data_IF_010090993488
#
_entry.id   IF_010090993488
#
_cell.length_a   1.000
_cell.length_b   1.000
_cell.length_c   1.000
_cell.angle_alpha   90.00
_cell.angle_beta   90.00
_cell.angle_gamma   90.00
#
_symmetry.space_group_name_H-M   'P 1'
#
loop_
_entity.id
_entity.type
_entity.pdbx_description
1 polymer ?
#
# COMPACT_ATOMS: atom_id res chain seq x y z
N UNK A 1 22.92 27.14 17.87
CA UNK A 1 21.34 26.79 18.43
C UNK A 1 20.24 26.67 16.89
N UNK A 2 20.07 27.25 16.21
CA UNK A 2 18.93 26.36 15.09
C UNK A 2 19.45 25.38 14.45
N UNK A 3 20.09 25.27 14.38
CA UNK A 3 20.93 23.74 13.51
C UNK A 3 20.69 22.40 14.54
N UNK A 4 20.51 22.10 15.72
CA UNK A 4 20.30 21.33 16.43
C UNK A 4 18.29 20.95 16.33
N UNK A 5 17.97 22.10 16.45
CA UNK A 5 16.50 21.64 16.32
C UNK A 5 16.00 21.43 14.92
N UNK A 6 16.74 21.67 14.19
CA UNK A 6 16.24 21.10 12.90
C UNK A 6 16.71 19.46 12.70
N UNK A 7 17.74 19.15 13.53
CA UNK A 7 18.56 17.74 13.74
C UNK A 7 17.44 16.73 14.10
N UNK A 8 16.94 17.27 15.34
CA UNK A 8 16.27 16.42 16.15
C UNK A 8 14.98 16.37 15.73
N UNK A 9 14.11 17.14 14.80
CA UNK A 9 13.18 17.67 13.78
C UNK A 9 12.92 16.57 12.90
N UNK A 10 14.60 16.12 12.26
CA UNK A 10 14.62 15.44 11.14
C UNK A 10 14.78 13.68 12.24
N UNK A 11 15.08 13.69 12.70
CA UNK A 11 15.68 12.31 13.64
C UNK A 11 14.36 11.92 14.38
N UNK A 12 12.92 12.81 14.65
CA UNK A 12 11.69 12.29 15.16
C UNK A 12 11.09 11.89 14.01
N UNK A 13 11.30 12.76 12.84
CA UNK A 13 9.82 12.17 11.76
C UNK A 13 10.27 11.29 10.96
N UNK A 14 11.97 10.78 10.95
CA UNK A 14 12.59 9.56 10.40
C UNK A 14 12.27 8.49 10.76
N UNK A 15 12.32 8.71 11.93
CA UNK A 15 12.01 7.76 13.07
C UNK A 15 10.27 7.20 12.88
N UNK A 16 9.53 7.84 13.34
CA UNK A 16 8.06 7.51 13.23
C UNK A 16 7.69 6.89 11.66
N UNK A 17 8.15 6.69 10.32
CA UNK A 17 8.50 6.49 9.36
C UNK A 17 8.80 5.25 9.43
N UNK A 18 10.03 5.77 9.66
CA UNK A 18 11.02 4.30 10.23
C UNK A 18 10.81 3.29 10.95
N UNK A 19 9.82 3.23 12.28
CA UNK A 19 9.40 2.03 12.75
C UNK A 19 8.25 1.40 11.70
N UNK A 20 7.18 2.71 11.54
CA UNK A 20 6.10 2.21 10.93
C UNK A 20 7.05 0.83 9.64
N UNK A 21 7.78 1.68 8.58
CA UNK A 21 8.00 0.83 7.92
C UNK A 21 8.42 -0.66 8.00
N UNK A 22 9.06 -0.72 9.19
CA UNK A 22 10.02 -2.14 9.71
C UNK A 22 8.80 -2.56 10.15
N UNK A 23 7.61 -1.78 11.22
CA UNK A 23 6.60 -3.21 11.42
C UNK A 23 5.61 -3.70 10.47
N UNK A 24 5.91 -2.89 9.05
CA UNK A 24 4.70 -3.34 8.66
C UNK A 24 5.94 -5.03 7.75
N UNK A 25 6.93 -4.41 7.40
CA UNK A 25 7.75 -5.52 7.03
C UNK A 25 8.01 -6.92 7.83
N UNK A 26 8.36 -6.19 8.86
CA UNK A 26 7.94 -7.32 9.90
C UNK A 26 6.86 -8.70 9.78
N UNK A 27 5.50 -7.65 10.37
CA UNK A 27 5.05 -8.59 9.86
C UNK A 27 4.25 -9.56 8.52
N UNK A 28 4.49 -8.96 7.47
CA UNK A 28 4.92 -9.67 6.66
C UNK A 28 5.87 -10.68 6.37
N UNK A 29 7.17 -10.40 6.58
CA UNK A 29 7.90 -11.05 7.25
C UNK A 29 7.23 -12.58 8.00
N UNK A 30 6.69 -12.25 9.45
CA UNK A 30 6.07 -13.42 9.99
C UNK A 30 5.22 -14.10 9.12
N UNK A 31 4.26 -13.46 8.33
CA UNK A 31 3.31 -14.48 8.06
C UNK A 31 3.84 -15.67 6.91
N UNK A 32 4.78 -14.91 5.81
CA UNK A 32 5.70 -16.02 5.47
C UNK A 32 5.84 -17.74 6.14
N UNK A 33 6.84 -17.35 7.55
CA UNK A 33 6.81 -19.06 7.70
C UNK A 33 5.43 -19.30 8.56
N UNK A 34 4.38 -18.99 8.60
CA UNK A 34 3.31 -18.55 9.16
C UNK A 34 2.26 -20.07 8.10
N UNK A 35 2.54 -19.28 6.90
CA UNK A 35 1.95 -19.81 5.59
C UNK A 35 2.43 -20.85 5.12
N UNK A 36 3.88 -21.25 5.69
CA UNK A 36 4.23 -22.58 5.49
C UNK A 36 4.12 -23.54 5.81
N UNK A 37 3.69 -22.84 6.99
CA UNK A 37 3.35 -24.24 8.27
C UNK A 37 1.82 -24.62 7.73
N UNK A 38 0.97 -24.20 7.75
CA UNK A 38 -0.40 -24.14 7.14
C UNK A 38 -0.71 -24.62 6.04
N UNK A 39 -0.41 -24.34 5.30
CA UNK A 39 -0.32 -24.75 3.68
C UNK A 39 0.58 -25.89 3.20
N UNK A 40 -0.61 -26.55 2.21
CA UNK A 40 0.36 -27.50 1.35
C UNK A 40 1.24 -26.76 0.66
N UNK A 41 2.11 -27.68 -0.45
CA UNK A 41 3.15 -27.10 -1.05
C UNK A 41 2.85 -26.68 -2.34
N UNK A 42 1.75 -27.26 -2.59
CA UNK A 42 0.42 -27.09 -4.62
C UNK A 42 -0.49 -25.37 -3.83
N UNK A 43 -0.66 -25.69 -2.69
CA UNK A 43 -1.85 -24.05 -2.30
C UNK A 43 -0.59 -23.05 -2.01
N UNK A 44 0.47 -23.00 -1.60
CA UNK A 44 1.81 -22.44 -1.70
C UNK A 44 1.64 -21.76 -2.43
N UNK A 45 2.13 -22.21 -3.19
CA UNK A 45 2.54 -21.67 -4.85
C UNK A 45 1.10 -21.01 -5.58
N UNK A 46 0.30 -21.26 -5.37
CA UNK A 46 -1.26 -20.34 -5.87
C UNK A 46 -0.86 -19.25 -5.27
N UNK A 47 -0.75 -19.19 -3.99
CA UNK A 47 -0.90 -17.81 -3.00
C UNK A 47 0.62 -17.24 -3.27
N UNK A 48 1.53 -17.55 -3.28
CA UNK A 48 2.61 -16.55 -4.26
C UNK A 48 2.56 -16.03 -5.57
N UNK A 49 1.57 -16.78 -6.46
CA UNK A 49 1.45 -16.01 -7.85
C UNK A 49 0.25 -15.09 -7.37
N UNK A 50 -0.54 -15.18 -6.50
CA UNK A 50 -1.62 -14.13 -5.98
C UNK A 50 -1.32 -12.94 -5.19
N UNK A 51 -0.21 -12.99 -4.82
CA UNK A 51 0.69 -12.13 -4.03
C UNK A 51 1.36 -11.50 -4.99
N UNK A 52 2.05 -11.60 -5.93
CA UNK A 52 2.95 -11.66 -7.12
C UNK A 52 1.90 -10.85 -7.95
N UNK A 53 0.96 -11.16 -8.57
CA UNK A 53 0.21 -10.15 -9.07
C UNK A 53 -0.60 -9.29 -8.35
N UNK A 54 -0.78 -9.04 -7.24
CA UNK A 54 -1.63 -8.11 -5.95
C UNK A 54 -0.12 -7.52 -6.26
N UNK A 55 1.47 -7.51 -6.28
CA UNK A 55 2.52 -6.46 -6.02
C UNK A 55 2.17 -5.82 -7.24
N UNK A 56 2.10 -6.10 -8.34
CA UNK A 56 1.64 -5.24 -9.56
C UNK A 56 0.86 -4.40 -9.97
N UNK A 57 -0.57 -5.05 -9.29
CA UNK A 57 -1.44 -4.62 -8.98
C UNK A 57 -2.12 -3.30 -8.23
N UNK A 58 -1.31 -3.13 -6.98
CA UNK A 58 -0.97 -2.21 -6.73
C UNK A 58 -0.68 -0.92 -6.93
N UNK A 59 0.49 -0.93 -7.39
CA UNK A 59 1.31 0.46 -7.75
C UNK A 59 0.28 0.92 -9.15
N UNK A 60 -0.30 0.14 -9.84
CA UNK A 60 -1.30 0.26 -10.91
C UNK A 60 -2.50 0.54 -11.02
N UNK A 61 -3.31 0.39 -9.79
CA UNK A 61 -4.73 0.75 -8.98
C UNK A 61 -4.27 2.36 -8.40
N UNK A 62 -3.47 2.29 -7.55
CA UNK A 62 -3.29 2.91 -6.54
C UNK A 62 -2.43 4.54 -7.69
N UNK A 63 -2.03 4.07 -8.82
CA UNK A 63 -1.39 4.72 -9.45
C UNK A 63 0.17 5.66 -9.03
N UNK A 64 0.52 5.54 -7.77
CA UNK A 64 1.22 6.08 -7.01
C UNK A 64 1.16 7.28 -6.38
N UNK A 65 -0.02 7.08 -6.28
CA UNK A 65 -0.92 8.59 -5.73
C UNK A 65 -0.23 8.99 -3.95
N UNK A 66 -0.58 8.12 -3.68
CA UNK A 66 0.06 7.98 -2.43
C UNK A 66 1.81 8.85 -2.20
N UNK A 67 2.85 8.90 -3.46
CA UNK A 67 3.89 9.63 -3.49
C UNK A 67 3.50 10.85 -3.67
N UNK A 68 2.84 10.80 -4.78
CA UNK A 68 2.12 12.37 -5.27
C UNK A 68 1.69 13.54 -3.99
N UNK A 69 0.64 12.99 -3.59
CA UNK A 69 -0.02 13.71 -2.27
C UNK A 69 0.98 13.93 -0.88
N UNK A 70 1.96 13.09 -0.81
CA UNK A 70 3.29 13.39 0.21
C UNK A 70 3.97 14.34 -0.37
N UNK A 71 4.24 13.99 -1.02
CA UNK A 71 4.60 15.12 -1.98
C UNK A 71 4.48 16.63 -2.27
N UNK A 72 3.25 16.63 -2.57
CA UNK A 72 2.31 18.07 -2.42
C UNK A 72 1.75 18.34 -1.24
N UNK A 73 1.59 17.76 -0.07
CA UNK A 73 1.20 17.87 1.10
C UNK A 73 2.44 18.70 2.26
N UNK A 74 3.60 18.07 1.87
CA UNK A 74 4.62 18.56 2.25
C UNK A 74 5.12 20.08 1.69
N UNK A 75 4.90 20.41 0.53
CA UNK A 75 4.93 21.24 -0.58
C UNK A 75 4.19 22.83 0.39
N UNK A 76 2.82 22.23 0.27
CA UNK A 76 1.86 22.84 0.55
C UNK A 76 1.01 22.63 1.96
N UNK A 77 1.87 22.62 3.14
CA UNK A 77 1.00 22.32 4.26
C UNK A 77 -0.32 23.08 4.37
N UNK A 78 -1.06 24.11 3.83
CA UNK A 78 -2.61 24.91 4.34
C UNK A 78 -3.69 23.92 3.22
N UNK A 79 -2.99 23.40 2.18
CA UNK A 79 -4.10 22.84 0.82
C UNK A 79 -4.14 21.10 0.65
N UNK A 80 -4.30 21.00 1.80
CA UNK A 80 -3.74 19.29 1.51
C UNK A 80 -5.53 18.40 1.32
N UNK A 81 -6.29 19.20 1.85
CA UNK A 81 -7.97 18.40 1.93
C UNK A 81 -8.14 18.16 0.65
N UNK A 82 -8.29 19.20 -0.57
CA UNK A 82 -8.42 18.70 -1.81
C UNK A 82 -7.94 17.77 -2.62
N UNK A 83 -6.69 17.77 -2.24
CA UNK A 83 -5.95 16.61 -3.18
C UNK A 83 -6.40 14.95 -2.64
N UNK A 84 -6.47 15.02 -1.07
CA UNK A 84 -6.71 13.76 -1.02
C UNK A 84 -8.57 13.08 -0.97
N UNK A 85 -8.63 14.48 -1.21
CA UNK A 85 -10.59 13.96 -1.66
C UNK A 85 -10.16 13.37 -3.21
N UNK A 86 -9.80 14.40 -3.99
CA UNK A 86 -9.34 13.60 -5.37
C UNK A 86 -8.69 11.94 -5.50
N UNK A 87 -7.84 12.28 -4.48
CA UNK A 87 -6.98 10.64 -4.82
C UNK A 87 -8.05 9.48 -4.40
N UNK A 88 -8.69 9.35 -2.83
CA UNK A 88 -9.65 8.98 -2.73
C UNK A 88 -10.58 8.12 -3.58
N UNK A 89 -11.53 9.63 -4.46
CA UNK A 89 -12.61 9.17 -5.57
C UNK A 89 -11.78 8.43 -6.64
N UNK A 90 -10.82 9.00 -7.01
CA UNK A 90 -10.13 8.28 -8.42
C UNK A 90 -9.39 6.76 -7.98
N UNK A 91 -8.33 6.49 -6.56
CA UNK A 91 -8.46 4.84 -6.58
C UNK A 91 -9.80 4.27 -6.49
N UNK A 92 -11.03 4.84 -5.09
CA UNK A 92 -11.49 4.40 -5.16
C UNK A 92 -12.42 3.78 -6.15
N UNK A 93 -12.87 4.52 -7.39
CA UNK A 93 -13.42 4.74 -8.46
C UNK A 93 -12.70 3.29 -9.60
N UNK A 94 -11.18 3.13 -9.58
CA UNK A 94 -10.77 2.51 -10.23
C UNK A 94 -10.60 0.90 -9.87
N UNK A 95 -10.60 1.12 -8.40
CA UNK A 95 -11.05 -0.42 -7.66
C UNK A 95 -12.48 -0.96 -7.39
N UNK A 96 -13.56 0.25 -7.75
CA UNK A 96 -14.90 -0.72 -7.68
C UNK A 96 -14.81 -1.31 -9.15
N UNK A 97 -14.10 -0.38 -10.44
CA UNK A 97 -14.46 -0.94 -11.68
C UNK A 97 -13.68 -2.49 -11.81
N UNK A 98 -12.46 -2.87 -10.76
CA UNK A 98 -11.38 -3.78 -11.10
C UNK A 98 -12.23 -4.69 -10.52
N UNK A 99 -12.58 -4.45 -9.31
CA UNK A 99 -13.44 -5.04 -8.42
C UNK A 99 -14.71 -5.83 -8.89
N UNK A 100 -15.32 -4.96 -9.61
CA UNK A 100 -16.46 -5.60 -10.57
C UNK A 100 -16.20 -6.42 -11.26
N UNK A 101 -15.25 -6.06 -12.37
CA UNK A 101 -14.60 -6.69 -13.32
C UNK A 101 -14.23 -8.22 -12.71
N UNK A 102 -13.53 -8.35 -11.57
CA UNK A 102 -13.43 -9.76 -10.88
C UNK A 102 -14.66 -10.12 -10.54
N UNK A 103 -15.29 -9.71 -10.21
CA UNK A 103 -16.95 -10.59 -9.61
C UNK A 103 -17.26 -10.87 -11.14
N UNK A 104 -17.88 -10.10 -12.37
CA UNK A 104 -17.98 -10.46 -13.42
C UNK A 104 -17.48 -12.03 -13.85
N UNK A 105 -16.28 -11.70 -14.22
CA UNK A 105 -15.11 -12.84 -14.84
C UNK A 105 -15.45 -14.26 -13.70
N UNK A 106 -15.46 -14.34 -12.38
CA UNK A 106 -15.63 -14.87 -11.69
C UNK A 106 -16.88 -15.61 -11.75
N UNK A 107 -18.27 -14.99 -11.60
CA UNK A 107 -19.45 -15.36 -11.88
C UNK A 107 -20.10 -16.16 -13.23
N UNK A 108 -18.72 -15.85 -14.39
CA UNK A 108 -19.22 -16.31 -15.55
C UNK A 108 -18.22 -17.49 -15.99
N UNK A 109 -17.05 -17.81 -15.11
CA UNK A 109 -16.22 -18.77 -14.67
C UNK A 109 -16.96 -19.77 -13.99
N UNK A 110 -17.23 -19.88 -13.16
CA UNK A 110 -18.00 -20.97 -12.01
C UNK A 110 -19.49 -20.74 -12.48
N UNK A 111 -19.69 -20.23 -13.60
CA UNK A 111 -21.21 -21.07 -13.71
C UNK A 111 -21.23 -22.27 -14.87
#
# INVERSE_FOLDING_TARGET
>A
MASDKRLEGLAVNTGVIGIGTVLSKSLSFLVIPICTFLLSPVDFGRFDLAVTYLGLMVPLVTLQLEQAIFRFVFDNRQSGAPYFAVAITLVGGISLLMGAGVFLVSHFVFR
#
